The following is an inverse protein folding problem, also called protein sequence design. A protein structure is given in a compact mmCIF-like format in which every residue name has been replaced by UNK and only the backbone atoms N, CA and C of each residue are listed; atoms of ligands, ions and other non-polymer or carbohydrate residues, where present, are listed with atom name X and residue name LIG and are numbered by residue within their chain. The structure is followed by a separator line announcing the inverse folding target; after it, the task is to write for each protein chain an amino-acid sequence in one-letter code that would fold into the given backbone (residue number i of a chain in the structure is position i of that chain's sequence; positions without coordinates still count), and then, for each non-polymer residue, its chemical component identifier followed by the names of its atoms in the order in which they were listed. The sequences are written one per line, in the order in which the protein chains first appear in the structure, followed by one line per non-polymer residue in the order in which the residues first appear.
data_IF_842228904346
#
_entry.id   IF_842228904346
#
_cell.length_a   1.000
_cell.length_b   1.000
_cell.length_c   1.000
_cell.angle_alpha   90.00
_cell.angle_beta   90.00
_cell.angle_gamma   90.00
#
_symmetry.space_group_name_H-M   'P 1'
#
loop_
_entity.id
_entity.type
_entity.pdbx_description
1 polymer ?
#
# COMPACT_ATOMS: atom_id res chain seq x y z
N UNK A 1 65.17 -10.73 29.51
CA UNK A 1 63.84 -10.19 29.44
C UNK A 1 63.05 -10.81 30.15
N UNK A 2 62.68 -9.98 31.06
CA UNK A 2 62.08 -10.68 32.17
C UNK A 2 60.16 -10.65 32.34
N UNK A 3 59.52 -11.66 32.35
CA UNK A 3 58.21 -11.73 31.87
C UNK A 3 57.59 -12.05 33.72
N UNK A 4 56.90 -10.59 34.07
CA UNK A 4 56.55 -10.22 35.03
C UNK A 4 55.59 -11.37 35.57
N UNK A 5 55.59 -12.04 36.94
CA UNK A 5 54.67 -12.73 37.69
C UNK A 5 52.87 -12.48 37.74
N UNK A 6 53.05 -11.41 37.65
CA UNK A 6 51.25 -10.18 37.87
C UNK A 6 50.44 -11.59 37.06
N UNK A 7 50.92 -11.78 35.38
CA UNK A 7 49.93 -12.01 34.46
C UNK A 7 49.32 -13.19 34.97
N UNK A 8 49.67 -14.63 35.80
CA UNK A 8 48.69 -15.54 36.08
C UNK A 8 47.99 -15.36 37.54
N UNK A 9 47.86 -14.53 38.05
CA UNK A 9 47.28 -14.56 39.24
C UNK A 9 45.26 -14.29 38.71
N UNK A 10 45.33 -13.21 37.15
CA UNK A 10 44.07 -12.61 36.20
C UNK A 10 43.43 -14.37 36.53
N UNK A 11 44.01 -15.30 35.67
CA UNK A 11 43.55 -16.43 35.42
C UNK A 11 42.49 -17.17 36.31
N UNK A 12 43.16 -17.68 37.41
CA UNK A 12 42.23 -18.34 38.66
C UNK A 12 41.02 -17.53 39.33
N UNK A 13 41.02 -16.52 38.99
CA UNK A 13 39.67 -15.68 39.96
C UNK A 13 38.72 -15.70 38.53
N UNK A 14 38.58 -15.96 37.67
CA UNK A 14 37.58 -16.79 36.28
C UNK A 14 36.30 -17.67 36.49
N UNK A 15 37.18 -18.58 37.05
CA UNK A 15 36.32 -20.24 37.23
C UNK A 15 35.99 -20.30 38.64
N UNK A 16 35.55 -19.28 39.64
CA UNK A 16 34.24 -19.56 40.45
C UNK A 16 32.89 -19.07 40.38
N UNK A 17 32.52 -18.38 39.07
CA UNK A 17 31.33 -17.90 39.22
C UNK A 17 30.83 -18.38 37.98
N UNK A 18 30.68 -19.49 37.90
CA UNK A 18 29.74 -20.18 36.80
C UNK A 18 28.64 -20.53 37.89
N UNK A 19 27.60 -19.17 38.40
CA UNK A 19 26.47 -19.36 38.55
C UNK A 19 25.56 -19.77 37.08
N UNK A 20 25.11 -20.81 37.72
CA UNK A 20 24.06 -21.75 37.31
C UNK A 20 23.02 -20.17 36.67
N UNK A 21 22.74 -20.04 35.39
CA UNK A 21 21.96 -18.96 34.83
C UNK A 21 20.67 -19.75 34.29
N UNK A 22 19.79 -19.95 35.67
CA UNK A 22 18.46 -20.10 35.22
C UNK A 22 18.09 -19.63 34.23
N UNK A 23 17.01 -20.42 32.85
CA UNK A 23 16.76 -19.81 31.72
C UNK A 23 16.13 -18.80 31.90
N UNK A 24 15.79 -17.50 31.80
CA UNK A 24 14.64 -16.54 31.67
C UNK A 24 13.75 -17.56 31.09
N UNK A 25 12.33 -16.82 31.60
CA UNK A 25 11.52 -17.31 31.06
C UNK A 25 11.48 -16.54 29.85
N UNK A 26 10.65 -17.67 29.11
CA UNK A 26 10.61 -17.06 27.65
C UNK A 26 9.29 -16.17 27.54
N UNK A 27 9.16 -14.83 26.85
CA UNK A 27 8.26 -13.91 27.22
C UNK A 27 7.24 -14.59 26.43
N UNK A 28 6.13 -14.76 27.12
CA UNK A 28 4.83 -15.29 26.92
C UNK A 28 4.24 -13.63 26.07
N UNK A 29 4.26 -13.98 24.40
CA UNK A 29 3.84 -13.68 23.49
C UNK A 29 2.50 -13.92 23.15
N UNK A 30 1.62 -13.00 24.10
CA UNK A 30 0.52 -13.06 24.28
C UNK A 30 -0.01 -13.09 22.59
N UNK A 31 -0.02 -14.11 21.45
CA UNK A 31 -0.70 -13.99 20.37
C UNK A 31 -1.96 -12.53 20.67
N UNK A 32 -2.24 -12.26 19.74
CA UNK A 32 -3.08 -11.11 19.54
C UNK A 32 -4.18 -12.03 19.87
N UNK A 33 -5.06 -11.77 20.87
CA UNK A 33 -6.71 -12.38 20.18
C UNK A 33 -7.05 -12.25 19.67
N UNK A 34 -7.61 -12.93 18.69
CA UNK A 34 -8.34 -12.68 17.21
C UNK A 34 -9.47 -12.46 18.30
N UNK A 35 -10.33 -11.12 17.95
CA UNK A 35 -11.18 -10.53 17.82
C UNK A 35 -12.24 -11.55 17.10
N UNK A 36 -12.68 -12.27 18.08
CA UNK A 36 -13.81 -13.38 17.05
C UNK A 36 -15.05 -12.72 17.20
N UNK A 37 -14.97 -11.69 17.63
CA UNK A 37 -17.01 -10.91 18.14
C UNK A 37 -17.09 -9.37 16.78
N UNK A 38 -16.29 -9.91 15.71
CA UNK A 38 -16.73 -9.43 14.73
C UNK A 38 -18.00 -10.03 13.74
N UNK A 39 -19.15 -9.84 14.01
CA UNK A 39 -20.20 -10.40 13.36
C UNK A 39 -20.39 -9.71 12.14
N UNK A 40 -19.71 -10.51 10.85
CA UNK A 40 -19.66 -10.21 9.64
C UNK A 40 -20.72 -10.43 8.73
N UNK A 41 -22.25 -10.28 9.77
CA UNK A 41 -23.13 -10.40 8.57
C UNK A 41 -22.91 -9.15 7.36
N UNK A 42 -23.91 -9.36 6.27
CA UNK A 42 -23.89 -8.91 5.03
C UNK A 42 -23.60 -7.33 5.26
N UNK A 43 -22.57 -7.06 5.18
CA UNK A 43 -22.16 -5.55 5.61
C UNK A 43 -22.85 -5.03 4.55
N UNK A 44 -23.68 -3.71 4.59
CA UNK A 44 -24.39 -2.80 3.26
C UNK A 44 -23.33 -2.36 2.71
N UNK A 45 -23.53 -2.06 1.50
CA UNK A 45 -22.48 -1.73 0.89
C UNK A 45 -22.28 0.29 1.03
N UNK A 46 -21.17 0.24 1.57
CA UNK A 46 -20.94 1.35 2.40
C UNK A 46 -20.63 2.62 0.94
N UNK A 47 -21.52 3.75 1.51
CA UNK A 47 -21.37 4.36 0.24
C UNK A 47 -20.90 5.82 0.44
N UNK A 48 -19.24 6.00 0.09
CA UNK A 48 -19.21 7.84 0.47
C UNK A 48 -20.13 8.73 -0.94
N UNK A 49 -20.54 9.07 -0.40
CA UNK A 49 -20.98 10.74 -1.53
C UNK A 49 -19.65 11.89 -1.93
N UNK A 50 -19.83 12.10 -3.18
CA UNK A 50 -18.61 12.82 -3.98
C UNK A 50 -19.26 14.43 -3.31
N UNK A 51 -18.99 14.97 -2.86
CA UNK A 51 -19.73 16.85 -2.66
C UNK A 51 -19.05 17.30 -3.20
N UNK A 52 -17.76 17.44 -3.82
CA UNK A 52 -17.02 18.52 -4.57
C UNK A 52 -15.65 17.48 -5.60
N UNK A 53 -15.52 18.25 -6.36
CA UNK A 53 -14.20 18.62 -7.36
C UNK A 53 -13.17 19.08 -7.26
N UNK A 54 -12.19 19.75 -6.69
CA UNK A 54 -11.31 20.47 -7.45
C UNK A 54 -10.43 20.20 -8.44
N UNK A 55 -10.01 21.22 -9.82
CA UNK A 55 -9.16 21.02 -10.68
C UNK A 55 -8.15 22.25 -11.02
N UNK A 56 -6.95 21.40 -10.73
CA UNK A 56 -5.84 22.95 -10.89
C UNK A 56 -4.99 22.26 -11.89
N UNK A 57 -4.37 23.43 -12.97
CA UNK A 57 -3.35 22.90 -13.50
C UNK A 57 -3.44 21.70 -14.48
N UNK A 58 -4.46 21.00 -14.44
CA UNK A 58 -4.90 19.56 -15.44
C UNK A 58 -5.45 20.11 -16.35
N UNK A 59 -4.93 19.52 -17.67
CA UNK A 59 -5.17 19.55 -18.94
C UNK A 59 -5.98 21.05 -19.59
N UNK A 60 -7.32 21.47 -19.59
CA UNK A 60 -7.45 22.64 -20.18
C UNK A 60 -7.85 23.33 -18.47
N UNK A 61 -8.07 22.95 -17.55
CA UNK A 61 -7.94 24.06 -16.43
C UNK A 61 -6.62 24.57 -15.77
N UNK A 62 -6.25 25.54 -16.42
CA UNK A 62 -4.99 25.96 -15.85
C UNK A 62 -5.06 26.77 -15.23
N UNK A 63 -6.11 27.28 -14.04
CA UNK A 63 -6.61 28.09 -12.81
C UNK A 63 -7.35 26.90 -11.86
N UNK A 64 -7.48 27.03 -11.17
CA UNK A 64 -7.94 26.21 -9.98
C UNK A 64 -9.77 26.38 -9.90
N UNK A 65 -10.37 25.20 -10.62
CA UNK A 65 -11.90 25.61 -10.93
C UNK A 65 -12.34 24.16 -9.96
N UNK A 66 -13.22 24.56 -9.45
CA UNK A 66 -14.22 23.93 -8.13
C UNK A 66 -16.00 23.79 -8.85
N UNK A 67 -16.07 22.23 -8.48
CA UNK A 67 -17.31 21.62 -9.39
C UNK A 67 -18.30 21.10 -7.54
N UNK A 68 -19.17 21.77 -7.50
CA UNK A 68 -19.89 21.01 -6.20
C UNK A 68 -20.73 20.16 -6.88
N UNK A 69 -20.81 18.94 -6.34
CA UNK A 69 -21.99 17.57 -6.76
C UNK A 69 -22.80 17.64 -5.83
N UNK A 70 -24.00 18.27 -6.15
CA UNK A 70 -25.30 18.50 -5.65
C UNK A 70 -25.92 17.06 -4.95
N UNK A 71 -26.71 16.53 -3.83
CA UNK A 71 -27.26 15.48 -4.11
C UNK A 71 -28.55 15.21 -5.21
N UNK A 72 -28.50 14.13 -5.99
CA UNK A 72 -29.55 13.71 -6.99
C UNK A 72 -28.23 14.01 -8.19
N UNK A 73 -29.09 14.42 -9.73
CA UNK A 73 -28.94 14.44 -10.78
C UNK A 73 -27.96 16.01 -10.46
N UNK A 74 -26.30 16.29 -11.20
CA UNK A 74 -25.49 16.99 -11.54
C UNK A 74 -25.54 16.66 -12.53
N UNK A 75 -25.21 17.95 -14.22
CA UNK A 75 -25.45 18.01 -15.14
C UNK A 75 -24.61 19.09 -15.18
N UNK A 76 -22.90 19.17 -16.29
CA UNK A 76 -21.62 19.95 -16.57
C UNK A 76 -22.46 19.98 -18.00
N UNK A 77 -22.94 20.92 -18.23
CA UNK A 77 -22.85 21.59 -19.59
C UNK A 77 -22.64 22.39 -20.25
N UNK A 78 -22.05 22.56 -21.52
CA UNK A 78 -20.93 23.81 -22.21
C UNK A 78 -21.38 23.29 -23.40
N UNK A 79 -20.67 24.01 -24.56
CA UNK A 79 -20.14 24.12 -26.20
C UNK A 79 -18.76 22.78 -25.99
N UNK A 80 -19.03 22.56 -27.61
CA UNK A 80 -17.90 21.27 -27.48
C UNK A 80 -16.35 22.25 -27.61
N UNK A 81 -15.69 21.45 -26.72
CA UNK A 81 -14.06 21.77 -26.43
C UNK A 81 -13.64 22.45 -25.19
N UNK A 82 -15.45 23.10 -24.29
CA UNK A 82 -15.11 23.90 -23.16
C UNK A 82 -14.09 23.42 -21.78
N UNK A 83 -13.81 21.88 -22.28
CA UNK A 83 -13.24 20.92 -21.00
C UNK A 83 -14.08 19.98 -20.21
N UNK A 84 -15.27 19.69 -20.92
CA UNK A 84 -16.22 18.46 -19.91
C UNK A 84 -15.76 17.43 -19.96
N UNK A 85 -15.03 17.11 -21.08
CA UNK A 85 -14.74 15.15 -20.70
C UNK A 85 -13.37 15.50 -19.75
N UNK A 86 -12.87 16.78 -19.54
CA UNK A 86 -11.64 16.60 -18.95
C UNK A 86 -11.78 16.60 -17.07
N UNK A 87 -12.93 16.71 -17.35
CA UNK A 87 -13.89 17.02 -15.84
C UNK A 87 -13.78 15.46 -15.47
N UNK A 88 -14.37 14.34 -16.46
CA UNK A 88 -14.50 12.89 -16.04
C UNK A 88 -13.06 12.70 -15.93
N UNK A 89 -12.61 12.71 -16.81
CA UNK A 89 -10.46 12.54 -16.64
C UNK A 89 -9.80 13.32 -15.58
N UNK A 90 -10.56 14.24 -14.98
CA UNK A 90 -9.53 15.06 -13.80
C UNK A 90 -10.42 13.33 -12.60
N UNK A 91 -11.61 13.43 -12.35
CA UNK A 91 -12.17 12.48 -11.34
C UNK A 91 -11.61 11.09 -11.75
N UNK A 92 -11.06 10.70 -12.78
CA UNK A 92 -11.01 8.99 -12.65
C UNK A 92 -9.18 9.32 -12.60
N UNK A 93 -8.66 10.08 -13.21
CA UNK A 93 -7.26 10.32 -12.46
C UNK A 93 -7.12 10.13 -11.05
N UNK A 94 -7.64 11.25 -10.73
CA UNK A 94 -7.60 11.11 -8.85
C UNK A 94 -7.99 9.95 -8.19
N UNK A 95 -9.28 9.13 -8.92
CA UNK A 95 -9.47 7.79 -8.26
C UNK A 95 -8.43 6.73 -8.52
N UNK A 96 -7.33 6.93 -9.49
CA UNK A 96 -6.06 5.83 -9.72
C UNK A 96 -5.91 5.33 -10.77
N UNK A 97 -6.80 5.93 -11.71
CA UNK A 97 -6.08 5.68 -13.19
C UNK A 97 -4.59 6.01 -13.48
N UNK A 98 -3.98 5.06 -13.66
CA UNK A 98 -2.25 5.44 -13.97
C UNK A 98 -1.94 5.13 -15.26
N UNK A 99 -3.20 4.90 -16.15
CA UNK A 99 -2.77 4.56 -17.62
C UNK A 99 -2.64 5.70 -18.22
N UNK A 100 -1.71 6.52 -18.98
CA UNK A 100 -1.73 7.87 -19.73
C UNK A 100 -2.78 8.00 -20.87
N UNK A 101 -2.68 6.52 -21.45
CA UNK A 101 -3.50 6.19 -22.76
C UNK A 101 -4.61 6.02 -22.23
N UNK A 102 -5.46 6.03 -21.34
CA UNK A 102 -7.08 5.87 -20.92
C UNK A 102 -7.44 7.76 -20.19
N UNK A 103 -5.72 8.62 -20.00
CA UNK A 103 -6.23 9.85 -19.72
C UNK A 103 -6.31 10.42 -21.63
N UNK A 104 -6.38 10.14 -22.63
CA UNK A 104 -5.31 10.45 -23.87
C UNK A 104 -4.33 11.27 -24.24
N UNK A 105 -3.18 11.10 -23.15
CA UNK A 105 -2.03 10.73 -23.04
C UNK A 105 -1.15 10.64 -23.95
N UNK A 106 0.12 10.72 -23.85
CA UNK A 106 1.19 9.38 -24.51
C UNK A 106 2.26 9.32 -23.34
N UNK A 107 1.89 10.00 -22.45
CA UNK A 107 2.99 10.31 -21.28
C UNK A 107 1.69 10.71 -20.22
N UNK A 108 2.24 10.57 -18.53
CA UNK A 108 1.23 10.93 -17.87
C UNK A 108 1.55 12.24 -17.18
N UNK A 109 2.71 13.24 -17.80
CA UNK A 109 2.84 14.14 -17.76
C UNK A 109 1.91 14.84 -18.54
N UNK A 110 1.23 14.67 -19.35
CA UNK A 110 0.51 15.12 -20.81
C UNK A 110 -1.02 15.43 -19.92
N UNK A 111 -1.50 15.26 -18.77
CA UNK A 111 -2.22 15.86 -17.88
C UNK A 111 -1.92 17.19 -17.33
N UNK A 112 -0.83 17.48 -17.01
CA UNK A 112 -0.55 18.80 -16.37
C UNK A 112 -0.66 20.06 -18.28
N UNK A 113 -1.50 21.00 -17.81
CA UNK A 113 -1.94 22.27 -18.64
C UNK A 113 -0.56 22.08 -19.42
N UNK A 114 -0.32 22.26 -20.77
CA UNK A 114 0.29 22.48 -21.49
C UNK A 114 1.00 24.25 -22.12
N UNK A 115 -0.64 24.88 -22.05
CA UNK A 115 0.08 26.45 -21.91
C UNK A 115 -1.00 26.33 -23.46
N UNK A 116 -1.32 27.96 -23.43
CA UNK A 116 -1.65 28.57 -25.06
C UNK A 116 -1.21 29.14 -25.39
N UNK A 117 -1.33 29.85 -26.77
CA UNK A 117 -1.17 30.93 -27.03
C UNK A 117 -0.86 32.56 -25.87
N UNK A 118 -1.96 33.11 -25.19
CA UNK A 118 -2.33 33.44 -24.22
C UNK A 118 -1.67 33.11 -22.66
N UNK A 119 -1.66 32.13 -22.41
CA UNK A 119 -1.41 31.52 -21.19
C UNK A 119 -0.20 30.52 -21.22
N UNK A 120 0.48 30.86 -20.00
CA UNK A 120 1.83 29.86 -19.74
C UNK A 120 1.30 28.75 -19.17
N UNK A 121 2.27 27.29 -19.61
CA UNK A 121 1.96 26.45 -19.20
C UNK A 121 2.21 25.93 -17.69
N UNK A 122 1.59 25.01 -17.09
CA UNK A 122 2.00 24.86 -15.80
C UNK A 122 3.51 23.89 -15.23
N UNK A 123 3.69 23.80 -14.55
CA UNK A 123 5.22 22.74 -13.96
C UNK A 123 3.86 21.67 -12.71
N UNK A 124 2.72 21.69 -12.60
CA UNK A 124 2.09 20.92 -12.27
C UNK A 124 0.68 20.93 -11.91
N UNK A 125 -0.04 19.75 -11.73
CA UNK A 125 -1.42 19.82 -11.89
C UNK A 125 -1.87 18.81 -10.62
N UNK A 126 -3.36 19.50 -9.76
CA UNK A 126 -3.55 19.02 -8.53
C UNK A 126 -5.29 18.60 -8.73
N UNK A 127 -5.32 17.41 -8.47
CA UNK A 127 -7.25 16.98 -8.49
C UNK A 127 -7.61 17.01 -6.95
N UNK A 128 -8.05 17.56 -6.54
CA UNK A 128 -8.81 17.35 -5.15
C UNK A 128 -10.47 16.44 -4.92
N UNK A 129 -10.66 15.86 -4.52
CA UNK A 129 -11.63 15.06 -3.99
C UNK A 129 -12.29 14.78 -2.70
N UNK A 130 -13.78 15.79 -2.30
CA UNK A 130 -14.18 15.83 -1.08
C UNK A 130 -15.24 14.90 -1.14
N UNK A 131 -15.36 13.47 -0.16
CA UNK A 131 -16.00 12.67 -0.18
C UNK A 131 -17.10 12.39 1.16
N UNK A 132 -17.98 13.06 1.29
CA UNK A 132 -18.98 12.75 2.33
C UNK A 132 -19.18 11.29 3.05
N UNK A 133 -19.77 11.48 4.16
CA UNK A 133 -20.13 9.61 4.32
C UNK A 133 -19.61 8.46 4.70
N UNK A 134 -17.58 9.07 4.48
CA UNK A 134 -16.64 8.50 4.52
C UNK A 134 -16.35 7.74 5.30
N UNK A 135 -17.34 7.31 6.77
CA UNK A 135 -16.53 7.10 8.05
C UNK A 135 -16.42 5.11 7.61
N UNK A 136 -15.35 4.68 7.90
CA UNK A 136 -14.97 3.28 8.46
C UNK A 136 -14.67 2.85 6.33
N UNK A 137 -14.18 3.99 5.55
CA UNK A 137 -13.58 3.29 4.27
C UNK A 137 -12.11 3.74 4.09
N UNK A 138 -11.55 4.75 4.97
CA UNK A 138 -10.51 5.12 4.98
C UNK A 138 -9.67 3.89 5.67
N UNK A 139 -8.25 3.80 5.21
CA UNK A 139 -7.51 3.15 6.11
C UNK A 139 -6.55 3.93 7.12
N UNK A 140 -6.42 3.31 8.96
CA UNK A 140 -6.01 4.21 9.88
C UNK A 140 -4.68 4.91 9.03
N UNK A 141 -4.53 6.81 9.83
CA UNK A 141 -5.69 7.09 10.63
C UNK A 141 -6.93 7.79 10.71
N UNK A 142 -6.90 7.67 9.90
CA UNK A 142 -8.85 8.41 9.02
C UNK A 142 -10.06 7.60 8.95
N UNK A 143 -9.50 6.33 9.71
CA UNK A 143 -10.97 5.70 9.72
C UNK A 143 -11.95 5.79 10.39
N UNK A 144 -12.02 6.73 11.00
CA UNK A 144 -13.61 7.31 11.47
C UNK A 144 -13.86 8.41 11.12
N UNK A 145 -12.58 9.16 10.11
CA UNK A 145 -13.30 10.08 9.55
C UNK A 145 -14.27 10.19 9.17
N UNK A 146 -15.23 10.94 9.30
CA UNK A 146 -16.66 11.29 8.03
C UNK A 146 -16.79 12.00 6.76
N UNK A 147 -15.50 12.78 6.53
CA UNK A 147 -15.12 13.64 5.23
C UNK A 147 -14.09 13.11 4.97
N UNK A 148 -13.58 13.20 3.81
CA UNK A 148 -12.62 12.41 3.02
C UNK A 148 -11.97 13.53 2.20
N UNK A 149 -10.92 14.29 2.21
CA UNK A 149 -10.33 14.80 1.47
C UNK A 149 -9.05 14.53 0.63
N UNK A 150 -9.29 13.24 -0.93
CA UNK A 150 -8.42 12.84 -1.65
C UNK A 150 -7.82 13.98 -2.38
N UNK A 151 -6.58 13.85 -2.72
CA UNK A 151 -5.57 15.17 -3.19
C UNK A 151 -4.74 14.06 -4.11
N UNK A 152 -4.72 14.12 -5.43
CA UNK A 152 -3.46 13.48 -6.53
C UNK A 152 -3.09 14.67 -7.10
N UNK A 153 -1.68 14.82 -6.67
CA UNK A 153 -0.83 15.92 -7.92
C UNK A 153 0.32 15.28 -8.48
N UNK A 154 0.80 16.35 -9.16
CA UNK A 154 1.34 15.50 -10.28
C UNK A 154 2.81 16.90 -10.61
N UNK A 155 3.44 16.85 -11.03
CA UNK A 155 4.60 17.73 -10.88
C UNK A 155 6.17 16.84 -12.39
N UNK A 156 5.66 18.00 -12.89
CA UNK A 156 6.53 17.53 -14.50
C UNK A 156 8.07 16.73 -14.10
N UNK A 157 8.14 16.07 -14.06
CA UNK A 157 9.47 15.21 -14.11
C UNK A 157 9.98 14.54 -12.64
N UNK A 158 8.53 14.85 -11.61
CA UNK A 158 9.19 14.56 -10.39
C UNK A 158 8.06 13.50 -10.25
N UNK A 159 6.89 13.16 -10.82
CA UNK A 159 6.00 11.96 -11.10
C UNK A 159 4.81 12.34 -9.84
N UNK A 160 4.41 11.46 -9.37
CA UNK A 160 2.92 11.57 -9.17
C UNK A 160 2.56 11.08 -7.45
N UNK A 161 1.90 11.95 -6.34
CA UNK A 161 1.74 11.31 -5.51
C UNK A 161 0.29 11.48 -5.05
N UNK A 162 0.17 11.09 -3.91
CA UNK A 162 -1.36 11.10 -3.35
C UNK A 162 -1.41 11.74 -2.06
N UNK A 163 -2.76 12.74 -1.26
CA UNK A 163 -2.51 12.70 0.24
C UNK A 163 -4.57 12.67 0.34
N UNK A 164 -4.13 12.00 1.71
CA UNK A 164 -5.89 11.93 2.24
C UNK A 164 -5.62 13.03 3.60
N UNK A 165 -6.62 13.67 3.56
CA UNK A 165 -6.78 14.34 4.82
C UNK A 165 -5.27 15.27 4.70
N UNK A 166 -4.34 15.74 3.87
CA UNK A 166 -3.13 16.45 3.79
C UNK A 166 -2.11 15.63 4.01
N UNK A 167 -2.11 14.12 4.45
CA UNK A 167 -1.19 13.24 4.72
C UNK A 167 -1.02 12.44 3.17
N UNK A 168 0.53 12.33 3.24
CA UNK A 168 0.99 11.19 2.05
C UNK A 168 0.39 10.04 2.48
N UNK A 169 -0.36 9.51 1.47
CA UNK A 169 -0.82 8.11 1.16
C UNK A 169 -0.54 7.26 -0.12
N UNK A 170 0.09 6.11 -0.14
CA UNK A 170 -0.17 4.92 -1.05
C UNK A 170 -0.91 5.16 -1.84
N UNK A 171 -0.59 5.10 -3.56
CA UNK A 171 -1.50 5.03 -4.77
C UNK A 171 -2.51 3.53 -4.53
N UNK A 172 -1.89 2.90 -4.09
CA UNK A 172 -2.58 1.56 -3.72
C UNK A 172 -3.68 1.91 -2.61
N UNK A 173 -3.76 2.62 -1.96
CA UNK A 173 -4.40 2.28 -0.28
C UNK A 173 -6.19 3.45 -1.53
N UNK A 174 -5.19 4.52 -1.85
CA UNK A 174 -6.68 5.09 -2.08
C UNK A 174 -7.01 4.02 -3.61
N UNK A 175 -6.64 3.46 -3.99
CA UNK A 175 -7.19 2.63 -5.60
C UNK A 175 -7.87 1.25 -5.25
N UNK A 176 -7.50 0.87 -3.51
CA UNK A 176 -8.49 0.02 -2.42
C UNK A 176 -10.11 0.81 -2.16
N UNK A 177 -9.59 1.88 -1.50
CA UNK A 177 -10.35 2.58 -1.03
C UNK A 177 -11.72 3.04 -2.11
N UNK A 178 -11.25 3.49 -3.13
CA UNK A 178 -12.45 3.85 -4.49
C UNK A 178 -13.08 2.59 -4.36
N UNK A 179 -12.13 0.91 -4.24
CA UNK A 179 -12.38 0.22 -4.83
C UNK A 179 -13.96 -0.64 -4.39
N UNK A 180 -13.25 -0.69 -2.63
CA UNK A 180 -14.56 -0.59 -1.63
C UNK A 180 -15.57 0.39 -1.72
N UNK A 181 -15.65 1.67 -1.94
CA UNK A 181 -17.02 2.60 -2.24
C UNK A 181 -18.02 1.78 -3.70
N UNK A 182 -17.45 0.86 -4.60
CA UNK A 182 -17.73 0.41 -5.63
C UNK A 182 -17.45 1.54 -7.06
N UNK A 183 -16.87 2.62 -7.00
CA UNK A 183 -16.51 3.83 -7.35
C UNK A 183 -15.25 3.95 -8.09
N UNK A 184 -14.26 3.16 -8.33
CA UNK A 184 -12.72 3.08 -8.98
C UNK A 184 -12.90 3.75 -10.15
N UNK A 185 -11.63 4.04 -10.33
CA UNK A 185 -11.14 4.62 -12.02
C UNK A 185 -11.96 4.03 -12.69
N UNK A 186 -11.64 3.10 -12.89
CA UNK A 186 -12.58 1.74 -13.82
C UNK A 186 -13.97 1.27 -13.44
N UNK A 187 -14.62 2.29 -12.48
CA UNK A 187 -15.80 1.22 -12.50
C UNK A 187 -17.11 1.24 -13.14
N UNK A 188 -18.07 0.45 -13.07
CA UNK A 188 -18.87 0.34 -14.26
C UNK A 188 -20.12 1.52 -13.82
N UNK A 189 -20.16 2.44 -13.12
CA UNK A 189 -21.06 3.76 -13.30
C UNK A 189 -20.10 5.33 -13.95
N UNK A 190 -18.61 4.59 -13.98
CA UNK A 190 -18.07 5.92 -14.88
C UNK A 190 -18.26 5.41 -16.47
N UNK A 191 -19.31 6.35 -17.47
CA UNK A 191 -19.65 5.50 -18.55
C UNK A 191 -19.02 6.35 -19.37
N UNK A 192 -17.95 6.50 -19.54
CA UNK A 192 -17.34 7.21 -20.84
C UNK A 192 -17.54 7.30 -22.63
N UNK A 193 -17.48 8.08 -23.36
CA UNK A 193 -18.05 8.01 -24.73
C UNK A 193 -17.13 6.73 -25.18
N UNK A 194 -17.75 5.63 -25.70
CA UNK A 194 -17.15 4.74 -26.78
C UNK A 194 -16.99 3.32 -25.61
N UNK A 195 -17.00 3.23 -24.17
CA UNK A 195 -17.00 2.51 -23.19
C UNK A 195 -18.04 1.26 -23.32
N UNK A 196 -19.15 2.11 -23.78
CA UNK A 196 -20.40 0.89 -23.83
C UNK A 196 -20.29 0.19 -25.60
N UNK A 197 -19.83 0.43 -26.59
CA UNK A 197 -19.49 -0.26 -27.38
C UNK A 197 -18.19 -0.97 -27.33
N UNK A 198 -17.22 -0.89 -26.23
CA UNK A 198 -15.82 -1.41 -26.19
C UNK A 198 -16.38 -2.93 -25.36
N UNK A 199 -17.81 -2.37 -24.12
CA UNK A 199 -18.14 -3.54 -23.28
C UNK A 199 -18.81 -4.96 -23.90
N UNK A 200 -19.78 -3.77 -25.14
CA UNK A 200 -20.32 -5.24 -25.71
C UNK A 200 -19.44 -6.12 -26.78
N UNK A 201 -18.31 -5.34 -27.14
CA UNK A 201 -17.19 -6.28 -27.97
C UNK A 201 -16.10 -6.99 -27.21
N UNK A 202 -16.07 -6.85 -26.15
CA UNK A 202 -15.25 -7.27 -24.95
C UNK A 202 -15.09 -8.58 -24.57
N UNK A 203 -14.45 -9.64 -24.02
CA UNK A 203 -14.08 -10.92 -24.27
C UNK A 203 -14.69 -11.01 -22.98
N UNK A 204 -15.27 -12.77 -22.69
CA UNK A 204 -15.99 -12.75 -21.76
C UNK A 204 -15.55 -12.80 -20.09
N UNK A 205 -13.95 -12.68 -20.00
CA UNK A 205 -13.50 -12.08 -18.77
C UNK A 205 -13.49 -10.66 -18.26
N UNK A 206 -13.70 -9.84 -19.67
CA UNK A 206 -13.40 -8.55 -19.12
C UNK A 206 -15.36 -8.23 -18.90
N UNK A 207 -16.56 -8.80 -19.26
CA UNK A 207 -17.88 -8.39 -19.18
C UNK A 207 -17.87 -9.15 -17.18
N UNK A 208 -17.00 -10.29 -17.03
CA UNK A 208 -17.16 -10.92 -15.79
C UNK A 208 -16.28 -9.98 -14.93
N UNK A 209 -15.33 -9.03 -15.28
CA UNK A 209 -14.91 -7.98 -14.46
C UNK A 209 -15.64 -6.98 -14.13
N UNK A 210 -16.71 -6.41 -15.18
CA UNK A 210 -17.52 -5.41 -15.27
C UNK A 210 -18.47 -6.39 -14.01
N UNK A 211 -19.34 -6.92 -14.12
CA UNK A 211 -20.59 -7.46 -13.07
C UNK A 211 -19.92 -8.15 -11.71
N UNK A 212 -18.52 -8.57 -11.67
CA UNK A 212 -17.97 -8.59 -10.33
C UNK A 212 -17.85 -7.11 -9.63
N UNK A 213 -17.59 -6.11 -10.42
CA UNK A 213 -17.19 -4.85 -9.72
C UNK A 213 -19.06 -4.28 -9.20
N UNK A 214 -20.12 -4.30 -10.44
CA UNK A 214 -21.17 -3.88 -10.14
C UNK A 214 -21.71 -4.52 -8.62
N UNK A 215 -21.51 -5.64 -8.68
CA UNK A 215 -22.04 -6.67 -7.32
C UNK A 215 -21.25 -6.14 -5.86
N UNK A 216 -20.07 -5.16 -6.20
CA UNK A 216 -19.39 -4.63 -5.19
C UNK A 216 -17.98 -5.90 -4.50
N UNK A 217 -17.61 -6.88 -5.00
CA UNK A 217 -16.99 -7.81 -5.17
C UNK A 217 -15.47 -7.32 -5.94
N UNK A 218 -15.17 -6.76 -6.18
CA UNK A 218 -13.88 -6.04 -6.69
C UNK A 218 -12.86 -5.68 -5.60
N UNK A 219 -13.20 -4.96 -4.47
CA UNK A 219 -12.37 -4.88 -3.19
C UNK A 219 -12.40 -6.16 -2.67
N UNK A 220 -12.68 -6.95 -2.76
CA UNK A 220 -12.85 -8.28 -2.02
C UNK A 220 -11.92 -9.23 -2.19
N UNK A 221 -11.81 -8.90 -3.89
CA UNK A 221 -11.25 -9.58 -4.96
C UNK A 221 -9.39 -9.22 -4.69
N UNK A 222 -9.41 -7.71 -4.47
CA UNK A 222 -8.14 -7.14 -4.76
C UNK A 222 -7.34 -7.63 -3.42
N UNK A 223 -7.94 -7.19 -2.02
CA UNK A 223 -7.45 -8.43 -0.57
C UNK A 223 -6.97 -9.07 -0.70
N UNK A 224 -8.20 -10.20 -1.07
CA UNK A 224 -7.73 -11.64 -1.48
C UNK A 224 -6.83 -12.02 -1.93
N UNK A 225 -6.60 -11.13 -2.87
CA UNK A 225 -5.48 -11.76 -3.61
C UNK A 225 -3.95 -11.26 -3.06
N UNK A 226 -3.86 -9.87 -2.31
CA UNK A 226 -2.76 -9.21 -1.30
C UNK A 226 -2.62 -10.23 -0.23
N UNK A 227 -3.40 -10.95 0.33
CA UNK A 227 -3.75 -11.87 1.76
C UNK A 227 -3.12 -12.77 0.85
N UNK A 228 -3.25 -13.53 -0.23
CA UNK A 228 -2.60 -14.69 -0.72
C UNK A 228 -0.87 -14.72 -1.22
N UNK A 229 -0.65 -13.20 -1.99
CA UNK A 229 0.46 -13.11 -2.24
C UNK A 229 1.51 -12.90 -0.37
N UNK A 230 1.06 -11.85 0.24
CA UNK A 230 1.99 -12.09 1.42
C UNK A 230 1.90 -13.57 2.41
N UNK A 231 1.10 -14.48 2.42
CA UNK A 231 0.89 -15.57 2.56
C UNK A 231 2.28 -15.97 2.19
N UNK A 232 2.26 -16.75 0.82
CA UNK A 232 2.94 -16.91 -0.27
C UNK A 232 4.54 -16.67 0.36
N UNK A 233 5.01 -15.11 0.74
CA UNK A 233 5.99 -14.43 1.04
C UNK A 233 6.59 -15.40 2.18
N UNK A 234 5.28 -15.44 2.99
CA UNK A 234 5.40 -15.86 4.37
C UNK A 234 6.14 -17.61 5.11
N UNK A 235 5.61 -18.29 3.63
CA UNK A 235 6.09 -19.57 3.68
C UNK A 235 7.34 -19.49 2.96
N UNK A 236 7.37 -18.87 2.04
CA UNK A 236 9.44 -18.53 1.39
C UNK A 236 9.95 -18.59 2.25
N UNK A 237 9.57 -17.36 3.33
CA UNK A 237 10.56 -16.60 4.33
C UNK A 237 10.73 -18.02 5.36
N UNK A 238 9.70 -18.64 5.67
CA UNK A 238 10.04 -19.64 6.37
C UNK A 238 10.74 -21.06 6.12
N UNK A 239 10.45 -20.69 5.11
CA UNK A 239 11.20 -22.60 4.21
C UNK A 239 12.73 -21.93 4.88
N UNK A 240 13.19 -20.60 4.29
CA UNK A 240 14.14 -19.71 4.09
C UNK A 240 15.20 -20.18 5.94
N UNK A 241 14.26 -19.63 6.78
CA UNK A 241 14.25 -19.78 8.24
C UNK A 241 14.36 -20.93 8.87
N UNK A 242 13.93 -22.20 8.40
CA UNK A 242 14.07 -23.01 9.11
C UNK A 242 15.66 -24.04 8.09
N UNK A 243 15.99 -23.50 7.10
CA UNK A 243 17.32 -24.22 6.22
C UNK A 243 18.17 -23.22 7.15
N UNK A 244 18.26 -21.97 7.43
CA UNK A 244 19.02 -21.46 8.02
C UNK A 244 19.66 -22.17 9.68
N UNK A 245 18.24 -22.45 10.05
CA UNK A 245 18.13 -23.03 11.40
C UNK A 245 18.90 -24.81 11.30
N UNK A 246 18.67 -25.44 10.45
CA UNK A 246 19.00 -26.68 9.80
C UNK A 246 20.56 -26.10 10.24
N UNK A 247 21.10 -25.41 9.28
CA UNK A 247 22.46 -25.36 9.13
C UNK A 247 23.38 -24.57 10.45
N UNK A 248 22.83 -23.63 11.37
CA UNK A 248 23.51 -23.39 12.45
C UNK A 248 23.39 -24.35 13.62
N UNK A 249 22.37 -25.93 13.37
CA UNK A 249 22.38 -26.69 14.26
C UNK A 249 23.35 -27.67 13.62
N UNK A 250 23.76 -27.63 12.71
CA UNK A 250 25.00 -28.25 11.93
C UNK A 250 26.44 -27.61 12.71
N UNK A 251 26.25 -26.89 12.19
CA UNK A 251 27.78 -26.03 12.74
C UNK A 251 27.82 -26.15 14.19
N UNK A 252 26.82 -25.85 15.07
CA UNK A 252 26.52 -26.29 16.69
C UNK A 252 27.31 -27.77 16.84
N UNK A 253 26.79 -28.76 16.28
CA UNK A 253 27.67 -30.09 16.41
C UNK A 253 28.67 -29.83 16.06
N UNK A 254 28.92 -29.44 14.93
CA UNK A 254 30.76 -29.69 14.77
C UNK A 254 31.38 -28.86 15.67
N UNK A 255 31.04 -27.55 16.15
CA UNK A 255 32.03 -26.66 17.44
C UNK A 255 31.99 -27.76 18.54
N UNK A 256 30.77 -28.47 19.02
CA UNK A 256 30.23 -29.51 20.20
C UNK A 256 31.48 -30.37 20.26
N UNK A 257 31.92 -31.11 18.74
CA UNK A 257 32.82 -32.51 18.27
C UNK A 257 34.42 -31.31 18.74
N UNK A 258 34.96 -30.27 17.99
CA UNK A 258 36.29 -29.60 18.43
C UNK A 258 36.20 -29.42 19.96
N UNK A 259 35.21 -28.66 20.35
CA UNK A 259 35.64 -28.66 22.14
C UNK A 259 36.00 -29.75 23.00
N UNK A 260 35.28 -30.78 22.28
CA UNK A 260 35.45 -31.96 23.40
C UNK A 260 36.84 -33.00 23.11
N UNK A 261 37.06 -32.26 21.99
CA UNK A 261 38.47 -32.89 21.10
C UNK A 261 39.80 -31.98 22.25
N UNK A 262 39.69 -30.94 21.36
CA UNK A 262 40.00 -29.59 22.33
C UNK A 262 40.51 -30.18 23.51
N UNK A 263 39.23 -30.29 24.43
CA UNK A 263 39.37 -30.50 26.05
C UNK A 263 40.24 -31.81 26.24
N UNK A 264 39.87 -33.12 25.54
CA UNK A 264 40.81 -34.03 25.21
C UNK A 264 42.37 -33.77 25.30
N UNK A 265 43.01 -33.24 24.67
CA UNK A 265 44.25 -33.02 24.37
C UNK A 265 44.51 -31.93 25.08
N UNK A 266 43.88 -31.19 25.31
CA UNK A 266 44.41 -29.97 26.92
C UNK A 266 44.87 -31.29 28.02
N UNK A 267 43.79 -31.97 28.37
CA UNK A 267 43.81 -33.13 29.62
C UNK A 267 45.10 -34.25 29.13
N UNK A 268 45.19 -34.32 27.91
CA UNK A 268 46.43 -35.61 27.82
C UNK A 268 47.64 -34.94 27.86
N UNK A 269 48.21 -33.56 27.41
CA UNK A 269 49.23 -32.35 27.32
C UNK A 269 50.00 -31.87 28.68
N UNK A 270 48.73 -32.46 29.48
CA UNK A 270 49.23 -31.87 30.81
C UNK A 270 48.93 -32.85 31.96
N UNK A 271 49.49 -34.26 31.43
CA UNK A 271 50.15 -35.44 31.78
C UNK A 271 51.38 -35.84 31.57
N UNK A 272 51.71 -35.48 30.59
CA UNK A 272 53.11 -35.10 30.00
C UNK A 272 53.71 -34.20 30.94
#
# INVERSE_FOLDING_TARGET
MDTNPADLAGAKALESQAGEVDPAPAPEGAAPEADETRDDGPREPRTAVLSRLRIAGFKSFAEATTVDVLPGLTGIVGPNGCGKSNVVEALRWAMGESNARHMRGGEMDDVIFAGTSSRAGRNQAEVTLSLEEAAGLAPPPNAEVAELEITRRIERGAGTGYRINGREARGRDVATLFADIGSGARASGMVSQGRVAALIGAKPEERRSVLEEAAGTAGLRARRHEAELKLRQAETNLTRADDLRTQLEGQRESLKKQARQAARYRNLSGLT
#
